data_IF_639439259768
#
_entry.id   IF_639439259768
#
_cell.length_a   1.000
_cell.length_b   1.000
_cell.length_c   1.000
_cell.angle_alpha   90.00
_cell.angle_beta   90.00
_cell.angle_gamma   90.00
#
_symmetry.space_group_name_H-M   'P 1'
#
loop_
_entity.id
_entity.type
_entity.pdbx_description
1 polymer ?
#
# COMPACT_ATOMS: atom_id res chain seq x y z
N UNK A 1 20.97 -17.88 10.60
CA UNK A 1 20.10 -17.65 9.21
C UNK A 1 19.68 -16.16 9.47
N UNK A 2 19.89 -15.41 8.35
CA UNK A 2 19.72 -14.16 8.33
C UNK A 2 18.21 -13.23 8.59
N UNK A 3 17.61 -13.29 9.86
CA UNK A 3 16.41 -12.61 9.60
C UNK A 3 16.66 -10.58 9.53
N UNK A 4 17.46 -10.95 8.11
CA UNK A 4 17.33 -9.94 7.71
C UNK A 4 16.68 -8.73 7.17
N UNK A 5 15.97 -8.00 7.80
CA UNK A 5 15.24 -7.10 7.60
C UNK A 5 16.61 -6.22 6.33
N UNK A 6 15.37 -6.29 5.02
CA UNK A 6 15.67 -5.81 4.25
C UNK A 6 15.15 -3.94 4.30
N UNK A 7 15.42 -3.25 4.32
CA UNK A 7 15.35 -1.54 4.21
C UNK A 7 15.79 -1.16 2.62
N UNK A 8 14.76 -1.07 1.90
CA UNK A 8 14.90 -0.54 0.93
C UNK A 8 14.09 1.10 0.87
N UNK A 9 15.10 2.19 0.48
CA UNK A 9 14.96 3.59 0.64
C UNK A 9 15.56 4.17 -1.19
N UNK A 10 14.41 5.07 -1.52
CA UNK A 10 15.10 6.37 -2.19
C UNK A 10 15.50 7.26 -1.98
N UNK A 11 16.27 7.58 -2.25
CA UNK A 11 17.36 9.17 -2.33
C UNK A 11 17.28 9.93 -3.28
N UNK A 12 16.69 9.23 -4.60
CA UNK A 12 17.05 10.38 -6.06
C UNK A 12 16.22 11.18 -6.58
N UNK A 13 16.24 11.76 -7.56
CA UNK A 13 15.46 12.91 -7.85
C UNK A 13 14.89 12.53 -9.28
N UNK A 14 15.40 11.48 -9.41
CA UNK A 14 14.94 10.94 -10.38
C UNK A 14 13.56 9.87 -10.40
N UNK A 15 12.24 10.54 -11.16
CA UNK A 15 10.85 9.85 -11.20
C UNK A 15 10.72 8.54 -11.27
N UNK A 16 11.34 7.20 -10.93
CA UNK A 16 11.31 5.66 -11.29
C UNK A 16 11.35 5.33 -10.19
N UNK A 17 10.11 3.86 -11.08
CA UNK A 17 9.48 2.71 -10.09
C UNK A 17 10.77 2.00 -9.67
N UNK A 18 11.05 1.29 -8.63
CA UNK A 18 12.27 0.25 -8.45
C UNK A 18 11.64 -0.81 -8.57
N UNK A 19 11.68 -1.29 -9.96
CA UNK A 19 11.33 -2.75 -10.06
C UNK A 19 12.24 -4.26 -10.01
N UNK A 20 13.51 -3.65 -9.85
CA UNK A 20 14.79 -4.42 -9.13
C UNK A 20 14.54 -5.37 -8.09
N UNK A 21 14.11 -3.68 -7.34
CA UNK A 21 14.26 -4.06 -6.12
C UNK A 21 12.67 -4.79 -5.42
N UNK A 22 11.53 -4.47 -5.95
CA UNK A 22 10.24 -4.99 -5.45
C UNK A 22 10.54 -6.77 -6.32
N UNK A 23 10.99 -7.43 -7.44
CA UNK A 23 11.58 -8.40 -7.69
C UNK A 23 12.78 -9.03 -6.59
N UNK A 24 13.39 -8.62 -6.50
CA UNK A 24 14.47 -8.83 -5.67
C UNK A 24 13.60 -9.58 -3.92
N UNK A 25 13.18 -8.24 -3.36
CA UNK A 25 11.83 -8.43 -1.87
C UNK A 25 10.81 -9.85 -2.37
N UNK A 26 10.51 -9.90 -3.27
CA UNK A 26 9.66 -11.06 -3.25
C UNK A 26 10.22 -12.44 -3.52
N UNK A 27 11.47 -12.47 -4.38
CA UNK A 27 11.99 -13.60 -4.85
C UNK A 27 12.75 -14.15 -2.59
N UNK A 28 12.85 -12.90 -2.30
CA UNK A 28 13.42 -13.45 -1.09
C UNK A 28 12.38 -13.79 -0.19
N UNK A 29 10.90 -13.11 0.15
CA UNK A 29 9.67 -13.67 0.84
C UNK A 29 9.16 -14.56 0.15
N UNK A 30 9.03 -15.39 -1.10
CA UNK A 30 8.86 -16.34 -1.18
C UNK A 30 9.87 -17.78 -1.15
N UNK A 31 11.19 -17.61 -1.08
CA UNK A 31 12.36 -18.14 -0.62
C UNK A 31 12.15 -18.82 0.39
N UNK A 32 11.87 -17.91 1.62
CA UNK A 32 11.42 -18.16 3.13
C UNK A 32 10.56 -18.89 3.26
N UNK A 33 9.20 -18.25 2.10
CA UNK A 33 7.78 -19.26 2.78
C UNK A 33 8.00 -20.54 2.24
N UNK A 34 8.44 -20.80 1.05
CA UNK A 34 8.56 -22.03 0.30
C UNK A 34 9.74 -22.92 0.84
N UNK A 35 10.78 -22.66 1.20
CA UNK A 35 11.96 -23.23 1.32
C UNK A 35 12.50 -23.35 0.07
N UNK A 36 12.13 -23.12 -0.96
CA UNK A 36 13.04 -23.64 -1.88
C UNK A 36 13.80 -22.28 -2.83
N UNK A 37 15.27 -22.51 -2.77
CA UNK A 37 16.13 -22.06 -3.08
C UNK A 37 16.02 -20.76 -4.57
N UNK A 38 15.03 -21.51 -5.51
CA UNK A 38 15.17 -21.15 -6.64
C UNK A 38 14.02 -19.43 -6.88
N UNK A 39 14.34 -18.39 -7.48
CA UNK A 39 13.57 -17.35 -7.60
C UNK A 39 11.93 -17.64 -7.97
N UNK A 40 11.05 -17.10 -7.07
CA UNK A 40 9.45 -17.21 -7.76
C UNK A 40 9.02 -16.02 -7.28
N UNK A 41 7.72 -15.75 -8.37
CA UNK A 41 7.37 -14.77 -8.46
C UNK A 41 6.00 -14.96 -7.63
N UNK A 42 5.44 -13.91 -7.34
CA UNK A 42 4.44 -13.63 -6.33
C UNK A 42 3.52 -12.70 -7.14
N UNK A 43 2.70 -12.16 -7.67
CA UNK A 43 2.37 -11.50 -9.00
C UNK A 43 2.09 -10.29 -8.03
N UNK A 44 0.61 -10.91 -7.01
CA UNK A 44 -0.18 -9.84 -6.00
C UNK A 44 0.92 -8.81 -5.01
N UNK A 45 2.37 -9.67 -4.47
CA UNK A 45 3.04 -8.79 -3.51
C UNK A 45 3.93 -8.07 -4.56
N UNK A 46 4.27 -8.50 -5.91
CA UNK A 46 5.11 -7.37 -7.12
C UNK A 46 4.35 -6.13 -7.16
N UNK A 47 2.99 -6.89 -8.03
CA UNK A 47 2.26 -5.23 -8.10
C UNK A 47 1.71 -4.62 -6.82
N UNK A 48 1.52 -5.21 -5.26
CA UNK A 48 1.42 -4.41 -4.64
C UNK A 48 2.61 -3.04 -3.94
N UNK A 49 3.84 -4.17 -4.30
CA UNK A 49 5.14 -2.65 -4.50
C UNK A 49 5.16 -1.77 -5.11
N UNK A 50 4.91 -2.19 -6.24
CA UNK A 50 4.90 -1.45 -7.20
C UNK A 50 3.65 -0.08 -7.41
N UNK A 51 2.56 -0.61 -7.12
CA UNK A 51 1.56 0.14 -6.62
C UNK A 51 2.29 1.33 -6.05
N UNK A 52 2.75 0.69 -4.77
CA UNK A 52 2.99 1.85 -3.46
C UNK A 52 4.05 2.84 -4.35
N UNK A 53 4.99 1.95 -4.60
CA UNK A 53 6.43 2.86 -5.52
C UNK A 53 5.77 4.30 -6.40
N UNK A 54 4.68 3.41 -7.51
CA UNK A 54 4.36 4.15 -8.15
C UNK A 54 3.18 5.84 -7.43
N UNK A 55 2.37 6.07 -6.24
CA UNK A 55 1.97 6.15 -5.13
C UNK A 55 2.60 7.70 -4.99
N UNK A 56 3.84 7.52 -4.68
CA UNK A 56 5.18 8.66 -4.26
C UNK A 56 5.44 9.17 -5.74
N UNK A 57 4.86 8.78 -7.06
CA UNK A 57 5.73 9.49 -8.02
C UNK A 57 4.50 10.58 -8.64
N UNK A 58 3.07 10.39 -8.08
CA UNK A 58 2.16 11.31 -8.89
C UNK A 58 1.94 12.06 -7.77
N UNK A 59 2.48 12.55 -6.83
CA UNK A 59 1.55 13.65 -5.64
C UNK A 59 2.58 14.60 -5.40
N UNK A 60 4.21 14.59 -6.08
CA UNK A 60 5.19 15.55 -5.93
C UNK A 60 5.02 16.83 -6.12
N UNK A 61 4.17 17.76 -5.39
CA UNK A 61 3.80 19.69 -5.84
C UNK A 61 4.62 19.66 -6.83
N UNK A 62 4.39 19.90 -8.20
CA UNK A 62 4.88 21.02 -8.95
C UNK A 62 6.16 22.00 -8.61
N UNK A 63 5.61 22.64 -7.63
CA UNK A 63 5.88 23.98 -7.05
C UNK A 63 7.06 23.71 -5.96
N UNK A 64 7.13 22.60 -5.36
CA UNK A 64 8.25 22.16 -4.49
C UNK A 64 9.33 21.27 -4.92
N UNK A 65 10.49 21.46 -5.13
CA UNK A 65 11.54 20.59 -5.37
C UNK A 65 11.65 19.34 -4.39
N UNK A 66 10.52 19.01 -3.21
CA UNK A 66 10.03 18.51 -1.91
C UNK A 66 10.33 16.97 -2.56
N UNK A 67 11.58 16.18 -2.26
CA UNK A 67 11.38 14.56 -2.74
C UNK A 67 10.58 14.07 -2.06
N UNK A 68 9.53 13.48 -1.99
CA UNK A 68 9.24 12.34 -1.85
C UNK A 68 10.10 11.29 -1.81
N UNK A 69 10.02 10.63 -0.35
CA UNK A 69 10.92 9.61 -0.33
C UNK A 69 9.99 8.53 0.52
N UNK A 70 10.44 7.08 0.26
CA UNK A 70 9.68 5.62 0.68
C UNK A 70 10.88 5.21 1.05
N UNK A 71 10.43 4.42 1.60
CA UNK A 71 10.97 3.63 2.35
C UNK A 71 10.28 2.16 2.51
N UNK A 72 10.81 1.14 2.38
CA UNK A 72 10.13 -0.25 2.61
C UNK A 72 10.81 -0.91 3.37
N UNK A 73 10.36 -1.93 4.11
CA UNK A 73 10.87 -3.17 5.44
C UNK A 73 10.27 -4.42 4.87
N UNK A 74 11.29 -5.62 4.71
CA UNK A 74 10.29 -6.57 4.30
C UNK A 74 11.25 -7.68 5.34
N UNK A 75 10.86 -8.27 6.00
CA UNK A 75 11.33 -9.45 7.23
C UNK A 75 10.64 -10.50 7.61
N UNK A 76 10.55 -11.81 8.03
CA UNK A 76 9.66 -12.85 8.57
C UNK A 76 9.01 -12.46 9.77
N UNK A 77 7.62 -12.60 9.53
CA UNK A 77 6.81 -12.54 10.98
C UNK A 77 7.65 -13.27 12.02
N UNK A 78 7.45 -12.06 13.33
CA UNK A 78 8.10 -12.51 14.62
C UNK A 78 7.65 -13.60 15.05
N UNK A 79 6.23 -13.72 15.31
CA UNK A 79 5.35 -14.29 15.95
C UNK A 79 5.44 -15.50 15.68
N UNK A 80 4.74 -16.45 17.30
CA UNK A 80 4.14 -17.72 16.78
C UNK A 80 2.96 -18.22 15.98
N UNK A 81 3.30 -19.36 14.90
CA UNK A 81 2.41 -19.97 13.83
C UNK A 81 2.70 -20.03 12.90
N UNK A 82 1.89 -20.19 11.63
CA UNK A 82 2.09 -20.68 10.33
C UNK A 82 3.67 -19.40 9.82
N UNK A 83 4.30 -19.77 8.88
CA UNK A 83 5.42 -18.88 7.91
C UNK A 83 4.27 -17.42 7.90
N UNK A 84 5.04 -16.61 8.05
CA UNK A 84 4.40 -15.18 7.05
C UNK A 84 5.60 -14.10 6.81
N UNK A 85 5.23 -13.70 5.56
CA UNK A 85 6.84 -12.81 5.41
C UNK A 85 5.60 -11.12 5.38
N UNK A 86 6.35 -10.64 5.93
CA UNK A 86 5.77 -8.79 6.33
C UNK A 86 6.95 -8.06 5.19
N UNK A 87 5.77 -7.03 4.65
CA UNK A 87 6.04 -5.85 4.18
C UNK A 87 5.35 -4.69 4.98
N UNK A 88 6.42 -3.88 4.66
CA UNK A 88 5.77 -2.56 5.28
C UNK A 88 5.91 -0.79 4.57
N UNK A 89 5.80 -0.34 3.89
CA UNK A 89 6.19 0.86 3.11
C UNK A 89 5.55 1.88 3.88
N UNK A 90 6.30 2.86 3.79
CA UNK A 90 6.01 4.14 4.24
C UNK A 90 6.51 5.08 3.74
N UNK A 91 5.63 6.48 3.08
CA UNK A 91 6.13 7.62 2.28
C UNK A 91 5.95 8.77 3.22
N UNK A 92 6.46 9.71 2.66
CA UNK A 92 6.49 11.17 3.21
C UNK A 92 5.94 12.03 2.48
N UNK A 93 5.21 11.65 1.37
CA UNK A 93 3.99 12.37 1.27
C UNK A 93 2.70 13.43 1.71
N UNK A 94 1.97 14.02 0.89
CA UNK A 94 0.51 14.48 1.20
C UNK A 94 -0.34 13.36 2.16
N UNK A 95 0.03 12.52 2.03
CA UNK A 95 -1.16 11.51 1.78
C UNK A 95 -2.16 10.86 1.63
N UNK A 96 -2.86 9.98 1.02
CA UNK A 96 -4.35 9.55 0.44
C UNK A 96 -5.34 10.57 -0.17
N UNK A 97 -5.46 11.29 0.88
CA UNK A 97 -6.72 12.00 1.27
C UNK A 97 -6.59 13.19 0.56
N UNK A 98 -5.40 13.97 1.66
CA UNK A 98 -5.55 15.12 0.80
C UNK A 98 -4.90 15.08 -0.57
N UNK A 99 -4.27 14.33 -1.20
CA UNK A 99 -4.12 13.94 -2.45
C UNK A 99 -5.39 13.91 -2.96
N UNK A 100 -6.70 13.14 -2.66
CA UNK A 100 -7.96 13.30 -3.63
C UNK A 100 -8.27 14.80 -3.15
N UNK A 101 -7.98 15.58 -2.45
CA UNK A 101 -8.53 17.01 -2.30
C UNK A 101 -7.64 17.83 -3.43
N UNK A 102 -6.59 18.02 -3.49
CA UNK A 102 -5.72 18.63 -4.14
C UNK A 102 -5.83 18.52 -5.61
N UNK A 103 -7.01 17.39 -6.15
CA UNK A 103 -7.16 16.89 -7.34
C UNK A 103 -8.90 17.45 -7.45
N UNK A 104 -8.91 17.79 -6.43
CA UNK A 104 -10.39 18.40 -6.60
C UNK A 104 -11.76 17.15 -6.43
N UNK A 105 -11.12 15.94 -6.80
CA UNK A 105 -12.23 14.38 -6.20
C UNK A 105 -12.67 14.66 -4.52
N UNK A 106 -12.40 15.40 -3.60
CA UNK A 106 -12.89 15.36 -2.33
C UNK A 106 -14.15 16.29 -2.74
N UNK A 107 -14.52 17.34 -3.25
CA UNK A 107 -15.22 17.97 -3.40
C UNK A 107 -16.29 17.90 -4.58
N UNK A 108 -16.19 16.86 -5.45
CA UNK A 108 -17.24 16.21 -6.21
C UNK A 108 -17.52 15.02 -5.11
N UNK A 109 -16.72 14.20 -4.54
CA UNK A 109 -17.13 13.30 -3.59
C UNK A 109 -18.47 13.95 -2.68
N UNK A 110 -18.04 15.55 -1.73
CA UNK A 110 -19.14 15.59 -0.94
C UNK A 110 -20.12 15.74 -1.51
N UNK A 111 -20.45 16.39 -2.75
CA UNK A 111 -21.32 16.95 -3.34
C UNK A 111 -22.29 15.45 -3.73
N UNK A 112 -21.88 14.67 -3.96
CA UNK A 112 -22.89 13.01 -4.00
C UNK A 112 -22.88 12.27 -3.02
N UNK A 113 -22.34 12.52 -1.68
CA UNK A 113 -22.44 11.41 -0.50
C UNK A 113 -22.36 12.47 0.90
N UNK A 114 -22.84 14.09 0.45
CA UNK A 114 -22.42 14.59 2.04
C UNK A 114 -20.78 14.32 2.81
N UNK A 115 -20.88 15.06 3.69
CA UNK A 115 -20.00 14.86 4.84
C UNK A 115 -19.68 13.68 5.18
N UNK A 116 -18.73 12.93 5.00
CA UNK A 116 -18.12 11.63 5.63
C UNK A 116 -16.78 11.53 5.98
N UNK A 117 -16.66 10.58 7.08
CA UNK A 117 -15.39 10.79 7.51
C UNK A 117 -14.53 10.33 6.78
N UNK A 118 -13.06 10.63 6.69
CA UNK A 118 -11.72 10.41 6.20
C UNK A 118 -11.90 8.90 5.84
N UNK A 119 -12.18 8.03 7.06
CA UNK A 119 -12.07 6.42 6.88
C UNK A 119 -13.03 5.86 5.87
N UNK A 120 -14.18 6.37 5.78
CA UNK A 120 -15.04 5.99 5.26
C UNK A 120 -14.76 6.55 3.62
N UNK A 121 -14.28 7.60 3.56
CA UNK A 121 -13.56 8.23 2.10
C UNK A 121 -12.10 7.06 1.61
N UNK A 122 -11.40 6.77 2.91
CA UNK A 122 -10.55 5.46 2.50
C UNK A 122 -11.27 4.14 2.10
N UNK A 123 -12.24 3.70 2.95
CA UNK A 123 -12.80 2.37 2.54
C UNK A 123 -13.12 2.32 0.69
N UNK A 124 -14.18 3.67 0.31
CA UNK A 124 -15.08 4.20 -0.79
C UNK A 124 -13.80 3.81 -1.73
N UNK A 125 -12.39 4.61 -1.45
CA UNK A 125 -11.62 4.27 -2.35
C UNK A 125 -11.02 2.99 -2.79
N UNK A 126 -10.89 2.33 -1.76
CA UNK A 126 -10.24 0.79 -1.46
C UNK A 126 -11.35 0.07 -2.22
N UNK A 127 -12.83 0.63 -2.46
CA UNK A 127 -13.39 -0.23 -3.05
C UNK A 127 -13.78 -0.04 -4.34
N UNK A 128 -13.31 0.87 -4.87
CA UNK A 128 -13.17 1.64 -6.50
C UNK A 128 -14.52 1.78 -6.26
N UNK A 129 -15.19 2.46 -5.49
CA UNK A 129 -16.77 3.14 -5.39
C UNK A 129 -16.15 4.68 -5.48
N UNK A 130 -15.07 5.18 -5.49
CA UNK A 130 -15.46 6.55 -5.55
C UNK A 130 -14.98 6.95 -7.22
N UNK A 131 -14.07 5.87 -7.96
CA UNK A 131 -14.33 6.05 -9.36
C UNK A 131 -15.73 6.12 -10.13
N UNK A 132 -16.23 5.09 -9.55
CA UNK A 132 -17.36 4.58 -10.50
C UNK A 132 -18.87 5.59 -9.54
N UNK A 133 -18.82 6.70 -8.83
CA UNK A 133 -19.77 7.49 -8.35
C UNK A 133 -19.35 8.69 -9.21
N UNK A 134 -18.04 9.34 -9.53
CA UNK A 134 -17.63 10.08 -9.89
C UNK A 134 -17.70 9.99 -11.36
N UNK A 135 -18.02 8.83 -11.93
CA UNK A 135 -18.27 8.87 -13.40
C UNK A 135 -16.85 8.80 -14.30
N UNK A 136 -15.79 8.84 -13.26
CA UNK A 136 -14.09 8.68 -13.54
C UNK A 136 -13.77 7.05 -14.44
N UNK A 137 -13.51 6.77 -15.04
CA UNK A 137 -12.62 5.96 -16.11
C UNK A 137 -11.09 5.26 -15.31
N UNK A 138 -11.54 5.17 -13.83
CA UNK A 138 -10.27 4.93 -13.06
C UNK A 138 -10.03 3.50 -13.57
N UNK A 139 -9.39 2.69 -14.64
CA UNK A 139 -9.06 1.66 -14.94
C UNK A 139 -7.90 1.16 -13.86
N UNK A 140 -8.47 0.04 -13.46
CA UNK A 140 -7.45 -0.09 -12.25
C UNK A 140 -6.42 -0.71 -12.65
N UNK A 141 -4.92 -0.08 -11.75
CA UNK A 141 -3.99 -0.60 -11.01
C UNK A 141 -3.53 0.12 -9.60
N UNK A 142 -4.34 0.47 -9.03
CA UNK A 142 -4.25 1.57 -7.53
C UNK A 142 -4.51 0.81 -6.29
N UNK A 143 -4.51 1.66 -5.55
CA UNK A 143 -5.10 0.66 -3.92
C UNK A 143 -6.05 -0.33 -4.31
N UNK A 144 -7.19 0.22 -5.21
CA UNK A 144 -8.74 -0.55 -4.98
C UNK A 144 -7.69 -2.12 -5.70
N UNK A 145 -7.01 -2.28 -6.70
CA UNK A 145 -6.07 -3.42 -7.41
C UNK A 145 -5.37 -3.92 -5.78
N UNK A 146 -4.69 -3.53 -4.87
CA UNK A 146 -4.41 -3.98 -3.47
C UNK A 146 -5.29 -4.40 -2.92
N UNK A 147 -6.73 -3.86 -2.50
CA UNK A 147 -7.65 -4.80 -1.67
C UNK A 147 -8.32 -5.73 -2.54
N UNK A 148 -8.47 -5.88 -3.69
CA UNK A 148 -8.61 -7.27 -4.65
C UNK A 148 -7.50 -8.04 -4.47
N UNK A 149 -6.45 -7.91 -4.05
CA UNK A 149 -5.37 -8.94 -3.93
C UNK A 149 -5.47 -9.09 -2.46
N UNK A 150 -6.03 -8.60 -1.69
CA UNK A 150 -6.35 -9.10 -0.32
C UNK A 150 -7.94 -10.06 -0.26
N UNK A 151 -8.85 -9.34 -0.90
CA UNK A 151 -10.09 -10.08 -1.28
C UNK A 151 -9.74 -11.31 -1.80
N UNK A 152 -9.00 -11.36 -2.54
CA UNK A 152 -8.91 -13.01 -3.06
C UNK A 152 -8.02 -13.74 -1.82
N UNK A 153 -7.76 -13.53 -1.21
CA UNK A 153 -6.33 -14.44 -0.36
C UNK A 153 -5.01 -14.30 -0.77
N UNK A 154 -4.66 -13.25 -1.56
CA UNK A 154 -3.44 -13.63 -1.79
C UNK A 154 -2.54 -12.61 -1.44
N UNK A 155 -2.91 -11.78 -0.48
CA UNK A 155 -2.24 -10.96 0.80
C UNK A 155 -3.06 -11.12 1.77
N UNK A 156 -2.67 -10.81 3.34
CA UNK A 156 -3.56 -10.75 3.89
C UNK A 156 -3.05 -9.52 5.30
N UNK A 157 -4.08 -9.34 5.97
CA UNK A 157 -3.13 -8.02 7.42
C UNK A 157 -3.60 -7.11 6.60
N UNK A 158 -3.70 -6.54 5.53
CA UNK A 158 -3.82 -5.40 4.88
C UNK A 158 -4.11 -4.11 5.77
N UNK A 159 -3.22 -3.30 6.44
CA UNK A 159 -3.13 -1.91 7.37
C UNK A 159 -2.76 -0.88 6.67
N UNK A 160 -3.86 -0.09 6.30
CA UNK A 160 -3.41 1.59 5.81
C UNK A 160 -3.70 2.65 6.90
N UNK A 161 -2.29 3.81 7.14
CA UNK A 161 -2.33 4.87 7.53
C UNK A 161 -2.43 6.09 7.03
N UNK A 162 -2.99 6.95 7.17
CA UNK A 162 -2.54 8.15 6.06
C UNK A 162 -3.55 9.34 6.36
N UNK A 163 -3.02 10.51 6.41
CA UNK A 163 -3.95 11.79 7.49
C UNK A 163 -4.13 10.94 8.71
N UNK A 164 -5.27 11.71 8.95
CA UNK A 164 -5.69 11.38 10.10
C UNK A 164 -6.56 9.74 10.57
N UNK A 165 -6.17 8.90 9.77
CA UNK A 165 -6.95 7.75 9.70
C UNK A 165 -5.96 6.62 9.60
N UNK A 166 -6.80 5.31 10.28
CA UNK A 166 -5.81 4.34 10.31
C UNK A 166 -6.91 3.23 10.14
N UNK A 167 -6.16 2.21 9.05
CA UNK A 167 -7.58 1.59 8.44
C UNK A 167 -7.19 0.16 8.55
N UNK A 168 -7.50 -0.94 9.58
CA UNK A 168 -7.24 -2.21 8.78
C UNK A 168 -8.23 -3.37 7.81
N UNK A 169 -8.30 -3.40 6.92
CA UNK A 169 -8.94 -3.90 6.06
C UNK A 169 -8.93 -5.48 6.09
N UNK A 170 -8.19 -6.54 6.84
CA UNK A 170 -8.46 -7.62 7.73
C UNK A 170 -9.45 -8.21 8.66
N UNK A 171 -9.52 -6.79 9.55
CA UNK A 171 -10.55 -7.06 10.79
C UNK A 171 -11.69 -6.24 10.76
N UNK A 172 -11.85 -5.22 9.88
CA UNK A 172 -12.54 -3.84 9.79
C UNK A 172 -12.46 -2.85 10.66
N UNK A 173 -11.31 -2.85 11.13
CA UNK A 173 -11.13 -1.55 12.52
C UNK A 173 -10.43 -0.23 11.79
N UNK A 174 -11.39 0.59 11.92
CA UNK A 174 -11.37 1.92 10.99
C UNK A 174 -11.22 3.16 12.58
N UNK A 175 -9.91 3.95 12.63
CA UNK A 175 -9.96 4.60 13.89
C UNK A 175 -9.54 5.97 13.05
N UNK A 176 -10.15 7.29 13.79
CA UNK A 176 -9.59 8.52 13.64
C UNK A 176 -8.22 8.90 14.64
N UNK A 177 -7.45 9.07 13.88
CA UNK A 177 -6.22 9.41 14.46
C UNK A 177 -6.33 10.52 14.96
N UNK A 178 -5.78 10.74 16.48
CA UNK A 178 -5.81 12.52 17.13
C UNK A 178 -4.57 13.52 16.42
N UNK A 179 -3.40 12.88 15.63
CA UNK A 179 -2.72 13.25 14.79
C UNK A 179 -2.28 12.91 13.84
N UNK A 180 -2.59 13.63 12.73
CA UNK A 180 -2.68 13.53 11.42
C UNK A 180 -1.08 13.03 10.51
N UNK A 181 -0.87 12.17 10.24
CA UNK A 181 0.03 11.57 9.55
C UNK A 181 0.23 12.04 8.06
N UNK A 182 1.38 12.97 8.15
CA UNK A 182 1.60 13.49 6.61
C UNK A 182 2.80 12.50 5.77
N UNK A 183 1.58 11.48 4.91
CA UNK A 183 2.01 10.42 4.36
C UNK A 183 1.26 9.30 3.93
N UNK A 184 1.93 8.13 3.62
CA UNK A 184 1.00 6.74 3.61
C UNK A 184 2.06 5.78 3.83
N UNK A 185 1.19 4.86 4.64
CA UNK A 185 1.91 3.90 5.33
C UNK A 185 1.11 2.37 5.18
N UNK A 186 1.88 1.96 4.39
CA UNK A 186 0.93 -0.27 4.16
C UNK A 186 2.00 -0.43 4.58
N UNK A 187 0.86 -1.72 5.42
CA UNK A 187 1.49 -3.34 5.83
C UNK A 187 0.88 -4.11 5.20
N UNK A 188 1.02 -5.32 5.06
CA UNK A 188 0.69 -6.61 4.32
C UNK A 188 1.24 -7.65 4.47
N UNK A 189 0.61 -9.27 5.14
CA UNK A 189 1.68 -10.27 4.84
C UNK A 189 1.35 -11.24 3.64
N UNK A 190 2.44 -11.90 3.74
CA UNK A 190 2.44 -12.61 2.57
C UNK A 190 2.32 -14.50 3.34
N UNK A 191 1.38 -15.53 3.07
CA UNK A 191 1.52 -16.52 3.38
C UNK A 191 0.97 -17.48 2.04
N UNK A 192 1.77 -18.74 2.49
CA UNK A 192 1.31 -19.34 1.16
C UNK A 192 0.39 -20.70 1.86
N UNK A 193 -0.76 -21.21 1.04
CA UNK A 193 -1.30 -22.04 1.44
C UNK A 193 -1.13 -23.41 2.39
N UNK A 194 -1.24 -23.87 3.16
CA UNK A 194 -0.73 -25.09 3.47
C UNK A 194 -0.50 -26.23 2.66
N UNK A 195 0.45 -26.95 2.51
CA UNK A 195 0.76 -28.04 1.76
C UNK A 195 -0.17 -28.70 2.12
N UNK A 196 -0.83 -29.77 1.08
CA UNK A 196 -1.97 -30.81 1.23
C UNK A 196 -1.09 -31.93 1.33
#
# INVERSE_FOLDING_TARGET
MDQALILGRRRDFHKQVEVKLAEELVHRAMRYLSGRPEPQDHHAAYRTLIECMSNTFKHADPQTEATENWWVASYPHPGPGPKRWCFAFVDNGVGILKSLDIKGFFQQLKRVLGLIPNYETLQLLMEGKIGSRLGLSYRGKGLPGIYKELQRGRIHNLVIVANDTRANFATHEYVTLTQSFSGTFLYWELSLPPQS
#
